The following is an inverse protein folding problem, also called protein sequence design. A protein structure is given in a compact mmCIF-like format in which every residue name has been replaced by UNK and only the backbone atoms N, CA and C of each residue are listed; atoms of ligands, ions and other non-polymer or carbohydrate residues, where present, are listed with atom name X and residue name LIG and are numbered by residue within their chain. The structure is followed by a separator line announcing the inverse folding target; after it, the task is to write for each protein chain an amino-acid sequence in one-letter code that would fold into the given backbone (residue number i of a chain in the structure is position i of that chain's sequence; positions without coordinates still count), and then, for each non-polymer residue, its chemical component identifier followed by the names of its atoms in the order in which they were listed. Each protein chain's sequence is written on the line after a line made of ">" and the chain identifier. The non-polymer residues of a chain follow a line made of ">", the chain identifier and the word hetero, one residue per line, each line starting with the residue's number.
data_IF_996160788928
#
_entry.id   IF_996160788928
#
_cell.length_a   1.000
_cell.length_b   1.000
_cell.length_c   1.000
_cell.angle_alpha   90.00
_cell.angle_beta   90.00
_cell.angle_gamma   90.00
#
_symmetry.space_group_name_H-M   'P 1'
#
loop_
_entity.id
_entity.type
_entity.pdbx_description
1 polymer ?
#
# COMPACT_ATOMS: atom_id res chain seq x y z
N UNK A 1 -8.77 5.09 22.22
CA UNK A 1 -8.58 4.65 21.00
C UNK A 1 -9.75 3.67 20.50
N UNK A 2 -10.46 4.34 19.55
CA UNK A 2 -11.71 3.82 19.20
C UNK A 2 -10.95 2.26 18.58
N UNK A 3 -12.08 1.08 18.82
CA UNK A 3 -11.67 -0.07 17.67
C UNK A 3 -11.17 -0.10 16.47
N UNK A 4 -12.02 0.52 15.58
CA UNK A 4 -12.11 0.81 13.83
C UNK A 4 -10.82 1.62 13.71
N UNK A 5 -10.17 2.20 14.61
CA UNK A 5 -9.04 3.43 14.56
C UNK A 5 -7.26 1.83 14.85
N UNK A 6 -7.89 1.42 15.92
CA UNK A 6 -7.08 -0.01 16.04
C UNK A 6 -6.91 -1.20 15.05
N UNK A 7 -8.00 -1.44 14.72
CA UNK A 7 -7.98 -2.04 13.23
C UNK A 7 -7.35 -1.41 12.07
N UNK A 8 -7.58 -0.38 11.90
CA UNK A 8 -6.84 0.31 10.84
C UNK A 8 -5.33 0.28 11.11
N UNK A 9 -4.85 0.64 12.21
CA UNK A 9 -3.71 0.79 12.81
C UNK A 9 -2.75 -0.46 12.47
N UNK A 10 -3.38 -1.15 12.80
CA UNK A 10 -3.04 -3.10 13.01
C UNK A 10 -2.60 -3.25 11.39
N UNK A 11 -3.80 -2.93 10.96
CA UNK A 11 -3.30 -3.67 9.13
C UNK A 11 -2.65 -2.96 8.36
N UNK A 12 -2.05 -1.41 8.45
CA UNK A 12 -0.52 -0.40 8.24
C UNK A 12 0.38 -0.88 8.71
N UNK A 13 0.38 -1.27 10.05
CA UNK A 13 1.51 -1.61 10.37
C UNK A 13 1.87 -3.31 10.02
N UNK A 14 1.06 -4.44 10.14
CA UNK A 14 1.11 -5.45 8.58
C UNK A 14 1.17 -5.60 7.39
N UNK A 15 1.13 -4.36 7.04
CA UNK A 15 1.70 -3.98 5.41
C UNK A 15 2.84 -3.11 5.14
N UNK A 16 3.55 -2.80 5.81
CA UNK A 16 4.78 -1.75 6.52
C UNK A 16 5.69 -3.12 6.66
N UNK A 17 5.10 -4.08 7.73
CA UNK A 17 5.96 -5.26 8.15
C UNK A 17 6.37 -5.98 6.91
N UNK A 18 5.20 -6.78 5.73
CA UNK A 18 5.61 -7.21 4.96
C UNK A 18 6.31 -6.65 3.78
N UNK A 19 5.90 -5.46 3.53
CA UNK A 19 6.67 -4.24 2.87
C UNK A 19 8.79 -4.63 3.13
N UNK A 20 8.28 -4.21 4.02
CA UNK A 20 10.12 -4.24 5.09
C UNK A 20 10.62 -5.89 4.93
N UNK A 21 9.77 -6.69 5.19
CA UNK A 21 10.41 -8.07 5.33
C UNK A 21 10.34 -8.52 3.52
N UNK A 22 10.04 -8.13 2.23
CA UNK A 22 10.19 -8.45 1.13
C UNK A 22 11.08 -7.22 0.62
N UNK A 23 12.23 -6.64 1.90
CA UNK A 23 13.51 -5.94 1.02
C UNK A 23 13.21 -4.41 0.44
N UNK A 24 12.09 -4.43 0.79
CA UNK A 24 11.47 -2.43 0.63
C UNK A 24 11.83 -1.62 1.88
N UNK A 25 11.84 -0.30 1.32
CA UNK A 25 11.28 0.57 2.75
C UNK A 25 10.53 1.23 2.62
N UNK A 26 9.00 0.52 3.69
CA UNK A 26 7.82 0.85 4.56
C UNK A 26 7.85 1.68 5.28
N UNK A 27 6.86 3.12 5.32
CA UNK A 27 7.14 4.29 5.93
C UNK A 27 5.84 4.22 5.94
N UNK A 28 5.17 4.31 7.32
CA UNK A 28 3.68 4.49 7.54
C UNK A 28 3.10 6.17 8.09
N UNK A 29 1.98 6.70 7.55
CA UNK A 29 1.79 8.00 7.21
C UNK A 29 1.76 8.13 8.83
N UNK A 30 1.78 9.58 9.66
CA UNK A 30 1.49 10.02 11.04
C UNK A 30 -0.34 10.04 10.86
N UNK A 31 -0.47 9.57 11.87
CA UNK A 31 -2.33 9.60 12.08
C UNK A 31 -2.76 8.81 10.91
N UNK A 32 -2.37 8.29 10.23
CA UNK A 32 -2.97 7.66 8.57
C UNK A 32 -3.43 9.51 8.06
N UNK A 33 -2.45 10.05 7.58
CA UNK A 33 -2.50 10.89 7.15
C UNK A 33 -0.99 11.33 6.30
N UNK A 34 -1.33 11.27 5.10
CA UNK A 34 0.05 11.51 3.91
C UNK A 34 0.22 12.77 3.73
N UNK A 35 0.23 13.25 4.20
CA UNK A 35 0.42 15.21 4.57
C UNK A 35 1.92 14.93 5.05
N UNK A 36 1.91 14.15 6.11
CA UNK A 36 2.80 13.74 7.41
C UNK A 36 4.45 13.32 6.12
N UNK A 37 3.94 12.30 5.32
CA UNK A 37 5.19 12.05 4.35
C UNK A 37 4.99 12.75 2.85
N UNK A 38 4.83 13.87 2.72
CA UNK A 38 4.49 14.77 1.77
C UNK A 38 3.75 14.34 0.81
N UNK A 39 2.20 13.34 1.25
CA UNK A 39 1.51 13.13 0.32
C UNK A 39 0.29 13.31 0.42
N UNK A 40 -0.80 12.84 -0.45
CA UNK A 40 -2.45 13.45 -0.36
C UNK A 40 -2.74 12.64 1.18
N UNK A 41 -3.73 13.20 1.66
CA UNK A 41 -4.68 12.61 3.28
C UNK A 41 -4.71 10.98 2.69
N UNK A 42 -5.28 10.45 2.11
CA UNK A 42 -5.42 9.13 1.72
C UNK A 42 -4.31 7.88 1.56
N UNK A 43 -3.26 8.81 2.00
CA UNK A 43 -2.36 7.88 1.94
C UNK A 43 -1.62 7.19 3.25
N UNK A 44 -1.55 5.73 3.71
CA UNK A 44 -1.90 5.44 4.44
C UNK A 44 -0.13 4.29 4.88
N UNK A 45 0.29 4.14 3.72
CA UNK A 45 1.23 3.71 3.50
C UNK A 45 2.20 4.40 2.47
N UNK A 46 3.72 4.66 2.36
CA UNK A 46 4.70 4.61 1.46
C UNK A 46 5.53 3.58 1.05
N UNK A 47 5.62 3.13 0.20
CA UNK A 47 6.93 2.08 -0.33
C UNK A 47 7.92 2.64 -0.81
N UNK A 48 9.09 2.58 -0.73
CA UNK A 48 10.31 2.66 -1.86
C UNK A 48 11.32 1.37 -2.24
N UNK A 49 11.46 1.08 -3.04
CA UNK A 49 11.87 0.20 -4.11
C UNK A 49 12.83 -0.15 -4.72
N UNK A 50 13.77 -0.77 -5.24
CA UNK A 50 14.42 -0.72 -6.24
C UNK A 50 13.99 -1.51 -7.33
N UNK A 51 13.90 -0.76 -8.61
CA UNK A 51 13.28 -1.36 -9.88
C UNK A 51 14.58 -2.08 -10.29
N UNK A 52 14.87 -3.18 -10.86
CA UNK A 52 15.81 -3.62 -12.13
C UNK A 52 15.34 -3.91 -13.46
N UNK A 53 15.49 -3.24 -14.67
CA UNK A 53 14.81 -3.12 -16.00
C UNK A 53 15.73 -5.00 -16.38
N UNK A 54 14.31 -5.42 -17.07
CA UNK A 54 14.68 -7.23 -17.20
C UNK A 54 15.91 -6.79 -18.40
N UNK A 55 15.75 -6.54 -19.20
CA UNK A 55 16.73 -6.28 -20.56
C UNK A 55 17.83 -5.57 -20.59
N UNK A 56 17.90 -4.76 -19.73
CA UNK A 56 19.23 -3.29 -20.22
C UNK A 56 20.08 -3.19 -18.78
N UNK A 57 19.18 -4.23 -17.32
CA UNK A 57 19.86 -4.21 -16.10
C UNK A 57 19.43 -2.89 -15.10
N UNK A 58 19.47 -1.58 -15.83
CA UNK A 58 19.45 -0.21 -14.77
C UNK A 58 18.47 -0.51 -13.92
N UNK A 59 19.21 0.75 -13.08
CA UNK A 59 18.09 0.12 -11.67
C UNK A 59 17.69 1.89 -11.43
N UNK A 60 16.65 2.16 -10.82
CA UNK A 60 16.51 3.07 -10.21
C UNK A 60 15.26 2.98 -9.10
N UNK A 61 15.25 3.55 -8.36
CA UNK A 61 14.47 3.65 -7.44
C UNK A 61 12.60 4.14 -7.19
N UNK A 62 11.80 3.53 -7.08
CA UNK A 62 10.45 4.17 -7.30
C UNK A 62 9.57 4.11 -5.76
N UNK A 63 9.20 5.03 -6.01
CA UNK A 63 7.65 4.79 -5.05
C UNK A 63 6.45 4.38 -5.00
N UNK A 64 5.46 4.11 -4.51
CA UNK A 64 4.76 4.03 -4.08
C UNK A 64 4.09 4.64 -2.96
N UNK A 65 2.65 5.03 -3.52
CA UNK A 65 1.84 5.73 -2.02
C UNK A 65 0.78 3.98 -2.29
N UNK A 66 0.09 3.57 -1.19
CA UNK A 66 -0.84 2.69 -0.72
C UNK A 66 -1.93 3.47 -0.02
N UNK A 67 -3.21 3.10 -0.18
CA UNK A 67 -4.22 3.15 0.94
C UNK A 67 -4.47 1.68 1.20
N UNK A 68 -4.68 1.69 2.48
CA UNK A 68 -4.96 0.76 3.33
C UNK A 68 -6.48 0.21 3.78
N UNK A 69 -7.32 -0.65 3.73
CA UNK A 69 -8.75 -0.65 3.95
C UNK A 69 -9.29 -2.06 4.83
N UNK A 70 -9.52 -2.33 5.91
CA UNK A 70 -9.66 -3.28 6.56
C UNK A 70 -11.37 -3.23 6.30
N UNK A 71 -12.48 -4.97 6.14
CA UNK A 71 -13.47 -4.93 5.69
C UNK A 71 -13.73 -6.20 6.22
N UNK A 72 -15.39 -6.48 6.64
CA UNK A 72 -15.91 -7.61 6.87
C UNK A 72 -15.86 -8.66 5.44
N UNK A 73 -16.13 -8.53 4.60
CA UNK A 73 -15.91 -8.76 3.08
C UNK A 73 -15.67 -7.87 2.39
N UNK A 74 -14.58 -8.51 1.07
CA UNK A 74 -14.13 -7.21 -0.07
C UNK A 74 -15.22 -6.88 -0.81
N UNK A 75 -15.51 -5.87 -1.14
CA UNK A 75 -16.46 -5.15 -2.07
C UNK A 75 -16.20 -5.03 -3.41
N UNK A 76 -16.69 -5.33 -4.30
CA UNK A 76 -16.84 -5.79 -5.96
C UNK A 76 -16.48 -4.42 -6.60
N UNK A 77 -16.31 -2.64 -5.84
CA UNK A 77 -16.50 -1.68 -6.17
C UNK A 77 -15.19 -0.78 -5.76
N UNK A 78 -14.25 -1.52 -4.61
CA UNK A 78 -13.35 -0.86 -4.35
C UNK A 78 -12.03 -0.96 -5.15
N UNK A 79 -12.08 0.56 -5.40
CA UNK A 79 -10.51 0.99 -6.87
C UNK A 79 -9.57 1.50 -5.73
N UNK A 80 -8.53 1.83 -6.35
CA UNK A 80 -7.39 3.15 -5.83
C UNK A 80 -8.23 4.22 -5.90
N UNK A 81 -7.78 5.30 -4.78
CA UNK A 81 -7.91 6.34 -4.59
C UNK A 81 -6.55 6.95 -6.11
N UNK A 82 -7.25 8.40 -6.41
CA UNK A 82 -6.06 8.55 -7.62
C UNK A 82 -4.60 9.36 -7.02
N UNK A 83 -4.79 9.53 -5.75
CA UNK A 83 -3.42 9.62 -5.13
C UNK A 83 -2.57 8.62 -4.91
N UNK A 84 -3.29 7.18 -4.86
CA UNK A 84 -2.39 5.99 -4.78
C UNK A 84 -2.62 5.16 -5.89
N UNK A 85 -0.87 4.60 -5.51
CA UNK A 85 -0.53 3.47 -6.87
C UNK A 85 -1.98 2.04 -7.00
N UNK A 86 -2.06 2.31 -5.40
CA UNK A 86 -2.83 0.69 -5.55
C UNK A 86 -3.40 0.85 -3.87
N UNK A 87 -4.32 -0.36 -3.61
CA UNK A 87 -5.18 -0.56 -2.44
C UNK A 87 -4.67 -1.79 -1.72
N UNK A 88 -4.26 -1.91 -0.32
CA UNK A 88 -4.27 -2.75 0.41
C UNK A 88 -5.65 -2.98 0.94
N UNK A 89 -5.88 -4.17 0.59
CA UNK A 89 -7.45 -4.90 1.53
C UNK A 89 -6.67 -6.18 2.31
N UNK A 90 -7.37 -5.87 3.28
CA UNK A 90 -8.15 -7.26 4.33
C UNK A 90 -9.23 -7.32 5.20
N UNK A 91 -10.14 -8.43 4.37
CA UNK A 91 -10.87 -9.66 4.73
C UNK A 91 -10.65 -9.92 6.53
N UNK A 92 -11.88 -10.13 7.62
CA UNK A 92 -11.22 -10.89 8.89
C UNK A 92 -10.84 -11.84 8.29
N UNK A 93 -9.58 -12.10 8.83
CA UNK A 93 -8.74 -13.15 9.14
C UNK A 93 -8.69 -13.68 7.82
N UNK A 94 -8.97 -12.70 6.72
CA UNK A 94 -8.07 -13.79 4.95
C UNK A 94 -6.84 -12.35 4.87
N UNK A 95 -6.30 -12.95 3.85
CA UNK A 95 -5.34 -12.63 3.65
C UNK A 95 -4.79 -11.15 2.97
N UNK A 96 -3.75 -10.43 2.78
CA UNK A 96 -3.83 -8.93 2.30
C UNK A 96 -3.50 -9.10 0.83
N UNK A 97 -4.41 -8.68 0.24
CA UNK A 97 -4.81 -8.76 -1.15
C UNK A 97 -4.62 -6.76 -1.57
N UNK A 98 -4.05 -6.91 -3.19
CA UNK A 98 -3.81 -5.73 -3.54
C UNK A 98 -4.84 -5.58 -5.40
N UNK A 99 -5.31 -4.37 -4.92
CA UNK A 99 -6.48 -3.93 -5.89
C UNK A 99 -5.83 -2.91 -6.47
N UNK A 100 -5.17 -3.45 -7.64
CA UNK A 100 -4.32 -2.30 -8.95
C UNK A 100 -4.65 -2.52 -10.25
N UNK A 101 -5.20 -1.01 -10.98
CA UNK A 101 -5.18 -1.55 -12.29
C UNK A 101 -3.97 -2.03 -13.22
N UNK A 102 -4.74 -2.66 -13.91
CA UNK A 102 -4.07 -3.73 -14.47
C UNK A 102 -2.69 -3.87 -15.25
N UNK A 103 -3.27 -2.05 -16.01
CA UNK A 103 -2.41 -1.57 -16.87
C UNK A 103 -1.12 -0.77 -15.98
N UNK A 104 -1.06 -0.66 -14.33
CA UNK A 104 0.11 -0.42 -13.46
C UNK A 104 0.91 -1.25 -13.12
N UNK A 105 -0.15 -2.47 -12.96
CA UNK A 105 0.59 -4.05 -12.51
C UNK A 105 1.40 -4.33 -13.80
N UNK A 106 1.47 -4.33 -14.94
CA UNK A 106 1.99 -4.39 -16.23
C UNK A 106 3.18 -4.31 -16.38
N UNK A 107 3.22 -2.56 -15.77
CA UNK A 107 4.48 -2.13 -15.56
C UNK A 107 5.56 -1.93 -14.43
N UNK A 108 5.20 -3.80 -14.06
CA UNK A 108 6.18 -3.93 -12.74
C UNK A 108 6.53 -5.18 -12.82
N UNK A 109 5.63 -5.59 -13.89
CA UNK A 109 6.41 -7.40 -14.02
C UNK A 109 7.29 -6.88 -15.67
#
# INVERSE_FOLDING_TARGET
>A
MNPSKQKGNRLEREVVKMVQDAGFVGERAYASNGKSLGLEEDVDVKMTGHYVHPIDKTKFERSFSIQCKSRKTIANYIKPPESCNFTILKEDRGELLAVIPFKELLKLL
#
